data_IF_454810513030
#
_entry.id   IF_454810513030
#
_cell.length_a   1.000
_cell.length_b   1.000
_cell.length_c   1.000
_cell.angle_alpha   90.00
_cell.angle_beta   90.00
_cell.angle_gamma   90.00
#
_symmetry.space_group_name_H-M   'P 1'
#
loop_
_entity.id
_entity.type
_entity.pdbx_description
1 polymer ?
#
# COMPACT_ATOMS: atom_id res chain seq x y z
N UNK A 1 -2.38 -19.47 -3.66
CA UNK A 1 -2.51 -19.05 -4.35
C UNK A 1 -1.80 -18.00 -4.07
N UNK A 2 -1.97 -17.00 -3.27
CA UNK A 2 -1.90 -16.12 -2.71
C UNK A 2 -0.78 -14.91 -2.86
N UNK A 3 0.38 -15.35 -3.30
CA UNK A 3 1.34 -14.83 -3.84
C UNK A 3 1.13 -14.79 -5.66
N UNK A 4 0.82 -15.76 -6.80
CA UNK A 4 0.49 -15.03 -7.62
C UNK A 4 -0.86 -14.28 -8.06
N UNK A 5 -1.54 -14.40 -7.17
CA UNK A 5 -3.19 -13.72 -7.51
C UNK A 5 -2.56 -12.19 -6.91
N UNK A 6 -1.89 -11.73 -5.78
CA UNK A 6 -1.73 -10.69 -5.22
C UNK A 6 -0.67 -9.83 -6.48
N UNK A 7 0.12 -10.63 -7.00
CA UNK A 7 0.70 -9.90 -8.43
C UNK A 7 0.16 -9.84 -9.94
N UNK A 8 -0.71 -10.80 -9.42
CA UNK A 8 -1.63 -11.07 -10.70
C UNK A 8 -2.63 -9.26 -11.28
N UNK A 9 -3.24 -8.75 -9.74
CA UNK A 9 -3.87 -7.96 -9.73
C UNK A 9 -3.54 -6.80 -9.32
N UNK A 10 -2.23 -6.58 -9.14
CA UNK A 10 -0.98 -5.32 -8.39
C UNK A 10 -0.87 -5.25 -10.49
N UNK A 11 -0.33 -6.31 -11.27
CA UNK A 11 -0.15 -5.85 -12.44
C UNK A 11 -1.24 -5.32 -13.36
N UNK A 12 -2.43 -5.61 -13.12
CA UNK A 12 -3.84 -5.26 -14.09
C UNK A 12 -4.20 -4.01 -13.20
N UNK A 13 -3.37 -3.36 -12.37
CA UNK A 13 -3.75 -1.84 -12.16
C UNK A 13 -2.99 -0.86 -11.22
N UNK A 14 -1.83 -1.22 -11.94
CA UNK A 14 -0.30 -0.95 -11.73
C UNK A 14 -0.59 0.59 -11.35
N UNK A 15 -0.95 1.42 -11.79
CA UNK A 15 -1.42 3.11 -11.84
C UNK A 15 -2.71 3.56 -11.29
N UNK A 16 -3.45 2.66 -10.38
CA UNK A 16 -4.48 3.06 -9.61
C UNK A 16 -4.58 1.81 -8.40
N UNK A 17 -4.11 2.30 -7.15
CA UNK A 17 -3.95 1.72 -5.97
C UNK A 17 -5.82 1.63 -5.60
N UNK A 18 -6.25 2.41 -5.89
CA UNK A 18 -7.70 1.73 -4.89
C UNK A 18 -8.25 0.89 -5.90
N UNK A 19 -8.32 1.18 -7.31
CA UNK A 19 -8.56 0.08 -8.13
C UNK A 19 -8.04 -1.05 -7.58
N UNK A 20 -7.17 -0.96 -7.73
CA UNK A 20 -6.27 -2.75 -7.23
C UNK A 20 -6.53 -3.36 -5.89
N UNK A 21 -6.56 -2.56 -4.69
CA UNK A 21 -7.21 -2.94 -3.68
C UNK A 21 -8.69 -3.25 -3.92
N UNK A 22 -9.49 -2.66 -4.27
CA UNK A 22 -10.85 -3.05 -4.29
C UNK A 22 -11.05 -4.36 -5.20
N UNK A 23 -10.18 -4.27 -6.36
CA UNK A 23 -10.23 -5.45 -7.27
C UNK A 23 -9.72 -6.56 -6.57
N UNK A 24 -9.12 -6.63 -5.83
CA UNK A 24 -7.87 -7.71 -4.90
C UNK A 24 -9.23 -8.41 -3.51
N UNK A 25 -9.51 -7.16 -3.13
CA UNK A 25 -10.58 -7.66 -2.22
C UNK A 25 -11.88 -8.58 -2.41
N UNK A 26 -12.18 -8.45 -3.81
CA UNK A 26 -13.39 -9.56 -4.37
C UNK A 26 -13.11 -10.66 -4.84
N UNK A 27 -11.48 -10.71 -4.52
CA UNK A 27 -11.01 -11.79 -4.58
C UNK A 27 -11.36 -13.53 -3.41
N UNK A 28 -12.01 -13.11 -2.37
CA UNK A 28 -12.90 -13.37 -0.99
C UNK A 28 -11.99 -14.45 -0.41
N UNK A 29 -10.23 -14.40 -0.78
CA UNK A 29 -9.72 -15.53 -0.33
C UNK A 29 -9.17 -14.98 0.65
N UNK A 30 -7.76 -14.61 1.37
CA UNK A 30 -6.63 -14.39 2.22
C UNK A 30 -6.82 -12.83 2.10
N UNK A 31 -7.86 -12.07 2.34
CA UNK A 31 -7.77 -10.73 1.22
C UNK A 31 -7.01 -9.70 2.55
N UNK A 32 -6.50 -9.79 3.88
CA UNK A 32 -5.84 -9.03 4.54
C UNK A 32 -3.88 -8.99 3.67
N UNK A 33 -4.07 -10.36 3.63
CA UNK A 33 -2.45 -10.81 3.05
C UNK A 33 -2.41 -10.56 1.15
N UNK A 34 -3.70 -10.76 0.86
CA UNK A 34 -3.58 -10.41 -0.40
C UNK A 34 -3.29 -9.05 -0.89
N UNK A 35 -4.06 -8.50 -0.31
CA UNK A 35 -4.49 -6.61 -0.17
C UNK A 35 -3.14 -5.83 0.30
N UNK A 36 -2.14 -6.39 1.31
CA UNK A 36 -0.76 -5.93 1.43
C UNK A 36 -0.22 -6.20 0.44
N UNK A 37 -0.13 -7.21 -0.15
CA UNK A 37 1.29 -7.35 -1.55
C UNK A 37 0.34 -6.58 -1.99
N UNK A 38 -0.83 -6.73 -2.97
CA UNK A 38 -0.51 -5.99 -3.86
C UNK A 38 -1.07 -4.11 -3.76
N UNK A 39 -1.49 -3.83 -2.54
CA UNK A 39 -1.10 -2.15 -2.42
C UNK A 39 0.41 -1.99 -2.10
N UNK A 40 1.14 -2.89 -1.52
CA UNK A 40 2.63 -2.37 -1.35
C UNK A 40 3.43 -2.48 -2.89
N UNK A 41 2.76 -3.46 -3.57
CA UNK A 41 3.81 -3.20 -5.27
C UNK A 41 2.87 -1.59 -5.65
N UNK A 42 1.78 -1.90 -5.59
CA UNK A 42 1.15 -0.26 -6.12
C UNK A 42 1.62 1.11 -5.76
N UNK A 43 1.52 0.92 -4.60
CA UNK A 43 1.91 2.18 -3.34
C UNK A 43 3.67 2.65 -3.89
N UNK A 44 4.18 1.64 -3.97
CA UNK A 44 5.29 2.04 -4.10
C UNK A 44 6.17 2.56 -5.59
N UNK A 45 4.67 2.39 -6.56
CA UNK A 45 5.11 2.88 -8.26
C UNK A 45 4.31 4.32 -8.09
N UNK A 46 3.21 4.56 -7.27
CA UNK A 46 1.97 5.36 -7.21
C UNK A 46 2.25 6.66 -6.25
N UNK A 47 2.64 6.14 -5.00
CA UNK A 47 2.75 7.00 -4.05
C UNK A 47 1.37 6.67 -3.26
N UNK A 48 1.22 7.66 -2.31
CA UNK A 48 -0.30 7.84 -1.52
C UNK A 48 -1.57 8.79 -2.16
N UNK A 49 -1.65 9.65 -3.39
CA UNK A 49 -1.82 10.76 -3.46
C UNK A 49 -3.01 10.66 -4.27
N UNK A 50 -3.02 9.60 -4.43
CA UNK A 50 -4.07 9.54 -5.23
C UNK A 50 -5.15 8.23 -4.33
N UNK A 51 -4.70 8.12 -3.39
CA UNK A 51 -5.66 7.46 -1.93
C UNK A 51 -7.18 8.43 -1.55
N UNK A 52 -8.07 8.15 -1.54
CA UNK A 52 -9.46 9.60 -1.07
C UNK A 52 -8.83 9.00 0.86
N UNK A 53 -8.94 10.72 0.95
CA UNK A 53 -8.87 11.15 2.60
C UNK A 53 -9.28 10.52 3.81
N UNK A 54 -10.69 9.85 3.24
CA UNK A 54 -11.45 8.98 3.92
C UNK A 54 -10.80 7.27 4.40
N UNK A 55 -10.18 7.19 3.82
CA UNK A 55 -9.29 6.05 4.32
C UNK A 55 -8.26 5.84 4.87
N UNK A 56 -7.45 7.13 4.88
CA UNK A 56 -6.53 7.16 5.89
C UNK A 56 -6.95 8.31 7.27
N UNK A 57 -8.38 8.44 6.88
CA UNK A 57 -8.95 9.10 8.36
C UNK A 57 -9.68 7.87 9.30
N UNK A 58 -9.62 6.60 8.17
CA UNK A 58 -10.71 5.48 8.92
C UNK A 58 -9.51 4.60 9.22
N UNK A 59 -8.48 4.28 8.64
CA UNK A 59 -7.14 3.55 9.35
C UNK A 59 -6.93 3.50 10.62
N UNK A 60 -6.23 2.44 11.15
CA UNK A 60 -5.88 2.71 12.37
C UNK A 60 -4.58 3.40 12.56
N UNK A 61 -4.09 4.90 13.46
CA UNK A 61 -2.98 5.19 13.60
C UNK A 61 -1.87 4.64 13.60
N UNK A 62 -0.88 4.32 13.38
CA UNK A 62 0.41 3.85 12.84
C UNK A 62 0.87 4.23 14.38
N UNK A 63 1.43 3.12 14.88
CA UNK A 63 2.56 3.15 16.57
C UNK A 63 3.18 4.39 16.17
N UNK A 64 3.88 5.13 17.01
CA UNK A 64 4.51 6.09 17.09
C UNK A 64 6.44 5.64 17.20
N UNK A 65 6.66 4.62 16.77
CA UNK A 65 7.62 4.09 16.57
C UNK A 65 8.06 4.03 14.78
N UNK A 66 6.67 3.84 14.39
CA UNK A 66 6.80 4.07 12.72
C UNK A 66 6.97 5.47 12.15
N UNK A 67 6.44 6.79 12.88
CA UNK A 67 6.74 7.76 12.67
C UNK A 67 8.07 8.08 12.72
N UNK A 68 8.69 8.06 14.08
CA UNK A 68 10.13 8.04 14.27
C UNK A 68 10.89 7.61 13.44
N UNK A 69 10.67 6.49 13.10
CA UNK A 69 11.63 5.48 11.52
C UNK A 69 11.56 6.66 10.96
N UNK A 70 10.55 6.81 10.55
CA UNK A 70 10.22 7.81 9.03
C UNK A 70 10.57 9.25 9.39
N UNK A 71 11.10 9.78 10.79
CA UNK A 71 12.16 11.00 10.84
C UNK A 71 13.24 11.08 10.97
N UNK A 72 13.82 9.75 11.15
CA UNK A 72 15.47 9.26 11.08
C UNK A 72 15.64 9.26 9.68
N UNK A 73 15.16 9.61 8.49
CA UNK A 73 15.82 9.60 7.32
C UNK A 73 17.44 10.72 7.84
N UNK A 74 18.43 10.11 7.04
CA UNK A 74 19.75 11.39 7.61
C UNK A 74 19.53 12.34 6.44
N UNK A 75 19.35 13.19 6.71
CA UNK A 75 20.05 14.82 6.27
C UNK A 75 21.20 14.00 6.11
N UNK A 76 21.57 14.08 4.52
CA UNK A 76 22.37 14.37 3.69
C UNK A 76 23.24 15.53 3.66
N UNK A 77 23.43 15.82 4.78
CA UNK A 77 24.73 17.29 4.63
C UNK A 77 25.89 16.73 4.45
N UNK A 78 26.29 17.15 3.40
CA UNK A 78 27.84 17.33 3.03
C UNK A 78 28.66 17.42 3.42
N UNK A 79 29.63 16.59 3.37
CA UNK A 79 31.32 17.44 3.24
C UNK A 79 31.93 16.66 1.54
#
# INVERSE_FOLDING_TARGET
DTVPFALWSAAHHLDSLTDALWTTAEGLGDVDTTCAITGGVVAARTGLAGVPKEWLARREPLPAWVAEAAAEEPSQNGS
#
